data_IF_241588051437
#
_entry.id   IF_241588051437
#
_cell.length_a   1.000
_cell.length_b   1.000
_cell.length_c   1.000
_cell.angle_alpha   90.00
_cell.angle_beta   90.00
_cell.angle_gamma   90.00
#
_symmetry.space_group_name_H-M   'P 1'
#
loop_
_entity.id
_entity.type
_entity.pdbx_description
1 polymer ?
#
# COMPACT_ATOMS: atom_id res chain seq x y z
N UNK A 1 -6.60 7.28 -22.18
CA UNK A 1 -6.43 6.01 -21.38
C UNK A 1 -6.07 6.39 -19.74
N UNK A 2 -7.04 5.75 -19.03
CA UNK A 2 -6.92 6.30 -17.64
C UNK A 2 -6.61 4.54 -17.15
N UNK A 3 -5.12 4.47 -16.24
CA UNK A 3 -5.18 3.44 -16.04
C UNK A 3 -5.07 3.52 -14.57
N UNK A 4 -5.56 2.70 -13.09
CA UNK A 4 -5.79 2.71 -12.24
C UNK A 4 -4.52 1.78 -11.48
N UNK A 5 -3.82 1.66 -10.08
CA UNK A 5 -2.99 0.71 -9.42
C UNK A 5 -3.86 1.30 -8.40
N UNK A 6 -4.30 -0.12 -7.70
CA UNK A 6 -4.83 0.05 -6.29
C UNK A 6 -3.82 -0.99 -5.15
N UNK A 7 -3.19 -0.37 -4.29
CA UNK A 7 -2.12 -0.61 -3.48
C UNK A 7 -2.96 -1.07 -1.96
N UNK A 8 -3.09 -2.51 -1.68
CA UNK A 8 -3.33 -3.16 -0.49
C UNK A 8 -2.66 -2.26 0.66
N UNK A 9 -3.07 -2.41 1.71
CA UNK A 9 -2.60 -2.54 3.39
C UNK A 9 -1.64 -3.61 3.53
N UNK A 10 -0.75 -4.15 4.36
CA UNK A 10 0.51 -5.22 4.41
C UNK A 10 1.20 -4.93 5.23
N UNK A 11 1.90 -3.47 5.57
CA UNK A 11 3.05 -3.55 6.83
C UNK A 11 4.49 -3.42 5.79
N UNK A 12 5.52 -3.83 6.23
CA UNK A 12 6.62 -4.78 5.68
C UNK A 12 6.52 -5.46 4.41
N UNK A 13 5.22 -5.83 3.76
CA UNK A 13 5.10 -6.61 2.80
C UNK A 13 4.73 -5.44 1.82
N UNK A 14 4.45 -4.55 1.71
CA UNK A 14 3.69 -3.77 0.91
C UNK A 14 5.74 -2.71 0.38
N UNK A 15 6.74 -3.08 0.41
CA UNK A 15 7.90 -3.36 -0.03
C UNK A 15 7.65 -3.95 -1.42
N UNK A 16 6.84 -4.89 -1.56
CA UNK A 16 6.42 -5.61 -2.82
C UNK A 16 5.95 -4.84 -3.65
N UNK A 17 4.90 -3.68 -3.40
CA UNK A 17 4.32 -2.43 -4.36
C UNK A 17 5.22 -2.30 -5.29
N UNK A 18 6.65 -1.68 -4.69
CA UNK A 18 7.84 -0.81 -5.30
C UNK A 18 8.38 -2.02 -6.55
N UNK A 19 8.76 -3.26 -6.10
CA UNK A 19 8.70 -4.01 -7.27
C UNK A 19 7.67 -4.31 -8.01
N UNK A 20 6.33 -4.18 -7.97
CA UNK A 20 5.43 -4.47 -8.74
C UNK A 20 5.76 -3.02 -10.29
N UNK A 21 5.57 -1.85 -9.18
CA UNK A 21 5.39 -0.74 -9.84
C UNK A 21 6.73 -0.68 -10.99
N UNK A 22 7.76 -1.17 -10.77
CA UNK A 22 9.24 -1.36 -11.32
C UNK A 22 9.10 -2.02 -12.91
N UNK A 23 8.10 -3.18 -12.59
CA UNK A 23 7.86 -4.25 -13.65
C UNK A 23 6.51 -3.60 -14.41
N UNK A 24 5.57 -2.71 -14.03
CA UNK A 24 4.95 -2.27 -14.83
C UNK A 24 5.82 -1.08 -15.95
N UNK A 25 6.05 -0.40 -15.11
CA UNK A 25 7.07 1.00 -15.73
C UNK A 25 8.03 0.59 -17.02
N UNK A 26 8.94 -0.89 -16.69
CA UNK A 26 9.65 -2.08 -17.68
C UNK A 26 8.61 -1.91 -19.01
N UNK A 27 7.57 -2.30 -18.30
CA UNK A 27 6.44 -2.43 -19.57
C UNK A 27 5.75 -1.60 -19.99
N UNK A 28 5.76 -0.11 -20.01
CA UNK A 28 5.42 1.08 -20.59
C UNK A 28 3.99 1.43 -19.75
N UNK A 29 3.94 0.72 -18.69
CA UNK A 29 2.52 1.07 -18.20
C UNK A 29 2.58 2.05 -17.19
N UNK A 30 2.02 3.27 -17.27
CA UNK A 30 2.19 4.10 -16.24
C UNK A 30 0.83 4.55 -15.65
N UNK A 31 0.35 4.37 -14.50
CA UNK A 31 -0.97 4.36 -13.89
C UNK A 31 -0.61 6.10 -13.30
N UNK A 32 -2.28 6.41 -14.04
CA UNK A 32 -2.68 8.26 -13.12
C UNK A 32 -2.80 8.37 -12.09
N UNK A 33 -4.02 7.02 -11.82
CA UNK A 33 -4.90 7.39 -10.74
C UNK A 33 -3.85 5.79 -9.63
N UNK A 34 -4.57 6.23 -8.24
CA UNK A 34 -3.67 5.39 -7.38
C UNK A 34 -4.50 5.65 -5.85
N UNK A 35 -4.89 4.17 -5.97
CA UNK A 35 -5.49 4.32 -4.33
C UNK A 35 -4.76 2.95 -3.55
N UNK A 36 -4.32 3.88 -2.33
CA UNK A 36 -3.35 3.03 -1.20
C UNK A 36 -4.23 3.11 -0.28
N UNK A 37 -3.91 1.91 0.85
CA UNK A 37 -3.68 1.79 2.41
C UNK A 37 -3.12 1.67 3.08
N UNK A 38 -2.51 2.11 4.04
CA UNK A 38 -1.28 2.04 5.16
C UNK A 38 -0.34 2.01 4.41
N UNK A 39 0.77 0.79 4.18
CA UNK A 39 1.99 0.57 3.54
C UNK A 39 1.88 0.93 1.49
N UNK A 40 0.64 0.79 1.16
CA UNK A 40 0.33 0.76 -0.51
C UNK A 40 0.05 2.35 0.13
N UNK A 41 -0.39 3.09 0.70
CA UNK A 41 -0.80 4.35 0.93
C UNK A 41 0.78 5.58 0.81
N UNK A 42 1.54 4.69 1.67
CA UNK A 42 3.15 5.07 1.46
C UNK A 42 3.61 5.49 0.29
N UNK A 43 3.60 4.13 -0.34
CA UNK A 43 4.46 3.18 -1.44
C UNK A 43 3.80 4.67 -2.45
N UNK A 44 2.16 4.51 -2.61
CA UNK A 44 1.58 5.45 -3.89
C UNK A 44 1.67 6.71 -3.27
N UNK A 45 1.57 7.38 -2.44
CA UNK A 45 2.18 8.82 -1.92
C UNK A 45 3.35 9.19 -2.67
N UNK A 46 4.44 8.37 -2.66
CA UNK A 46 5.58 8.70 -3.01
C UNK A 46 5.80 8.61 -4.22
N UNK A 47 5.25 7.44 -4.71
CA UNK A 47 5.15 6.96 -6.60
C UNK A 47 4.34 8.17 -7.15
N UNK A 48 3.07 8.82 -6.64
CA UNK A 48 2.67 9.56 -7.01
C UNK A 48 3.61 11.26 -6.95
N UNK A 49 3.91 11.72 -5.94
CA UNK A 49 5.38 12.38 -6.38
C UNK A 49 6.11 12.48 -7.21
N UNK A 50 6.28 11.39 -7.75
CA UNK A 50 7.24 10.61 -9.31
C UNK A 50 8.81 10.77 -8.28
N UNK A 51 8.86 9.97 -7.07
CA UNK A 51 10.71 9.48 -7.05
C UNK A 51 10.40 7.98 -7.27
N UNK A 52 11.27 7.60 -7.65
CA UNK A 52 11.80 6.49 -8.15
C UNK A 52 11.69 5.10 -7.38
N UNK A 53 10.99 3.98 -8.14
CA UNK A 53 11.69 2.74 -6.92
C UNK A 53 12.47 2.58 -6.14
N UNK A 54 13.72 3.70 -6.95
CA UNK A 54 15.05 3.09 -6.08
C UNK A 54 15.22 4.13 -4.90
N UNK A 55 14.68 5.17 -4.71
CA UNK A 55 14.29 6.05 -3.67
C UNK A 55 13.36 5.56 -2.85
N UNK A 56 12.47 5.07 -2.89
CA UNK A 56 11.24 4.59 -2.45
C UNK A 56 11.67 3.43 -1.69
N UNK A 57 12.79 2.77 -2.19
CA UNK A 57 13.31 1.67 -1.23
C UNK A 57 13.72 2.06 -0.43
N UNK A 58 15.03 3.16 -0.70
CA UNK A 58 15.88 3.30 0.16
C UNK A 58 15.54 4.53 1.07
N UNK A 59 13.93 5.29 1.21
CA UNK A 59 13.53 5.12 2.18
C UNK A 59 12.81 4.49 3.39
N UNK A 60 12.74 3.54 2.98
CA UNK A 60 11.88 2.24 3.61
C UNK A 60 12.93 1.47 4.72
N UNK A 61 14.10 1.39 4.10
CA UNK A 61 15.81 1.11 4.35
C UNK A 61 16.46 1.95 5.70
N UNK A 62 16.03 3.52 5.34
CA UNK A 62 16.64 4.52 6.24
C UNK A 62 15.27 4.44 7.52
N UNK A 63 14.37 5.12 7.01
CA UNK A 63 13.33 5.35 8.12
C UNK A 63 12.77 4.68 8.91
N UNK A 64 13.03 3.81 9.27
CA UNK A 64 12.56 2.18 9.37
C UNK A 64 11.16 2.40 10.65
N UNK A 65 9.85 2.84 9.23
CA UNK A 65 8.79 2.37 8.94
C UNK A 65 7.89 2.19 9.87
N UNK A 66 8.50 0.99 9.75
CA UNK A 66 7.50 -0.05 10.65
C UNK A 66 8.05 -0.28 11.56
N UNK A 67 8.99 0.05 12.56
CA UNK A 67 10.02 -0.31 13.74
C UNK A 67 9.00 -0.59 14.96
N UNK A 68 9.33 -0.65 15.71
CA UNK A 68 8.12 -0.57 17.29
C UNK A 68 9.25 -0.54 18.05
N UNK A 69 10.38 0.40 17.79
CA UNK A 69 11.68 0.93 18.74
C UNK A 69 10.75 2.11 18.87
N UNK A 70 10.10 2.93 18.62
CA UNK A 70 9.59 3.99 18.79
C UNK A 70 8.83 4.68 19.71
N UNK A 71 9.19 4.16 21.16
CA UNK A 71 7.91 4.01 22.29
C UNK A 71 7.23 5.78 22.23
N UNK A 72 5.76 5.31 22.54
CA UNK A 72 5.36 6.30 23.16
C UNK A 72 4.74 6.75 24.57
N UNK A 73 5.06 7.73 25.05
CA UNK A 73 4.54 7.73 26.30
C UNK A 73 3.43 9.09 26.51
N UNK A 74 2.37 8.74 27.34
CA UNK A 74 1.10 9.49 27.44
C UNK A 74 0.01 9.85 26.46
N UNK A 75 0.23 8.93 25.21
CA UNK A 75 -0.75 8.54 24.23
C UNK A 75 -1.07 7.08 23.64
N UNK A 76 -2.85 7.16 23.50
CA UNK A 76 -2.76 5.51 22.98
C UNK A 76 -2.47 4.85 22.15
N UNK A 77 -1.28 3.29 22.10
CA UNK A 77 -0.88 3.21 21.43
C UNK A 77 1.13 2.75 21.97
N UNK A 78 1.22 2.07 21.42
CA UNK A 78 2.88 1.73 21.52
C UNK A 78 3.54 2.75 20.79
N UNK A 79 3.35 3.19 19.68
CA UNK A 79 4.15 3.98 19.04
C UNK A 79 3.40 5.05 18.12
N UNK A 80 4.38 6.45 18.70
CA UNK A 80 3.89 7.42 17.69
C UNK A 80 4.44 7.73 16.25
N UNK A 81 3.59 7.41 15.18
CA UNK A 81 4.22 7.48 13.65
C UNK A 81 4.01 9.28 13.39
N UNK A 82 3.80 10.20 14.20
CA UNK A 82 4.28 11.51 14.20
C UNK A 82 5.74 11.76 13.85
N UNK A 83 6.19 11.32 14.93
CA UNK A 83 8.07 10.87 14.35
C UNK A 83 8.29 11.29 13.09
N UNK A 84 7.53 10.12 12.19
CA UNK A 84 8.00 9.82 10.91
C UNK A 84 7.60 11.74 9.97
N UNK A 85 6.84 12.37 10.27
CA UNK A 85 6.41 13.94 9.66
C UNK A 85 8.09 14.07 9.14
N UNK A 86 8.95 14.36 9.91
CA UNK A 86 9.74 14.84 9.35
C UNK A 86 10.89 14.17 7.92
N UNK A 87 11.03 12.69 8.64
CA UNK A 87 11.32 11.90 7.39
C UNK A 87 10.49 12.18 5.74
N UNK A 88 9.50 12.15 5.70
CA UNK A 88 8.44 11.67 4.87
C UNK A 88 8.46 13.60 4.08
N UNK A 89 8.74 14.61 5.10
CA UNK A 89 8.75 16.22 4.76
C UNK A 89 10.00 16.36 3.28
N UNK A 90 11.39 15.54 3.84
CA UNK A 90 12.25 15.53 3.52
C UNK A 90 11.99 15.06 2.21
N UNK A 91 11.36 13.80 1.60
CA UNK A 91 11.33 13.32 0.61
C UNK A 91 10.41 13.66 -0.46
N UNK A 92 9.06 13.70 -0.11
CA UNK A 92 8.27 14.79 -1.05
C UNK A 92 8.20 16.30 -0.63
N UNK A 93 9.01 16.74 -0.06
CA UNK A 93 8.93 17.89 -0.48
C UNK A 93 8.33 19.27 0.05
N UNK A 94 6.97 19.07 -0.83
CA UNK A 94 5.96 19.80 -0.67
C UNK A 94 4.62 18.85 -0.16
N UNK A 95 3.71 19.22 1.20
CA UNK A 95 3.04 18.52 1.91
C UNK A 95 2.10 19.16 1.53
N UNK A 96 1.54 18.83 0.01
CA UNK A 96 -0.16 18.78 -0.39
C UNK A 96 -0.22 17.88 -1.66
N UNK A 97 -1.17 17.31 -1.53
CA UNK A 97 -2.08 16.44 -2.75
C UNK A 97 -1.99 17.14 -4.56
N UNK A 98 -1.89 18.45 -3.90
CA UNK A 98 -2.36 19.29 -5.87
C UNK A 98 -0.81 19.33 -6.48
N UNK A 99 0.49 19.21 -5.67
CA UNK A 99 1.72 19.03 -6.55
C UNK A 99 1.93 17.63 -6.83
N UNK A 100 1.02 16.87 -6.56
CA UNK A 100 1.67 14.80 -7.13
C UNK A 100 1.62 14.98 -8.87
N UNK A 101 2.07 14.20 -9.29
CA UNK A 101 1.68 14.18 -10.56
C UNK A 101 0.66 13.27 -11.26
N UNK A 102 0.42 12.58 -9.78
CA UNK A 102 -0.70 10.99 -10.35
C UNK A 102 -2.19 11.66 -9.38
N UNK A 103 -2.69 11.21 -9.74
CA UNK A 103 -4.09 11.70 -8.67
C UNK A 103 -4.34 10.72 -7.54
N UNK A 104 -4.13 10.53 -6.58
CA UNK A 104 -3.91 10.01 -4.82
C UNK A 104 -5.44 10.05 -4.33
N UNK A 105 -5.61 8.59 -4.14
CA UNK A 105 -6.03 8.16 -2.99
C UNK A 105 -5.76 7.60 -1.69
N UNK A 106 -5.74 8.15 -0.89
CA UNK A 106 -5.73 7.45 0.62
C UNK A 106 -6.50 7.18 1.84
N UNK A 107 -6.97 5.85 2.09
CA UNK A 107 -7.56 5.62 3.15
C UNK A 107 -7.76 5.40 4.09
N UNK A 108 -7.93 6.28 5.70
CA UNK A 108 -8.35 6.57 7.03
C UNK A 108 -9.29 5.50 7.15
N UNK A 109 -9.16 5.32 8.63
CA UNK A 109 -10.95 4.81 9.30
C UNK A 109 -10.99 6.05 10.54
N UNK A 110 -11.93 6.92 10.88
CA UNK A 110 -12.26 7.52 11.81
C UNK A 110 -12.76 6.61 12.72
N UNK A 111 -11.68 6.69 13.91
CA UNK A 111 -11.62 6.01 15.01
C UNK A 111 -13.52 6.39 16.24
N UNK A 112 -13.81 6.95 15.98
CA UNK A 112 -14.66 7.84 16.34
C UNK A 112 -16.16 7.42 15.98
N UNK A 113 -16.33 8.17 14.79
CA UNK A 113 -17.85 7.41 14.40
C UNK A 113 -17.47 6.45 13.61
N UNK A 114 -16.53 5.42 13.46
CA UNK A 114 -16.36 4.46 12.48
C UNK A 114 -16.52 4.47 11.34
N UNK A 115 -16.35 5.71 10.54
CA UNK A 115 -16.46 6.04 9.10
C UNK A 115 -14.85 5.53 8.24
N UNK A 116 -15.11 5.86 6.92
CA UNK A 116 -14.22 5.74 6.31
C UNK A 116 -14.64 6.45 5.85
N UNK A 117 -12.76 7.18 5.47
CA UNK A 117 -12.37 8.44 5.60
C UNK A 117 -11.85 8.73 3.99
N UNK A 118 -11.55 9.58 2.80
CA UNK A 118 -10.89 9.12 1.90
C UNK A 118 -9.95 10.69 1.48
N UNK A 119 -8.75 10.61 1.58
CA UNK A 119 -8.11 11.60 1.68
C UNK A 119 -7.41 11.63 0.20
N UNK A 120 -7.65 12.95 -0.81
CA UNK A 120 -7.27 13.38 -1.94
C UNK A 120 -6.85 14.63 -2.26
N UNK A 121 -6.68 15.24 -1.47
CA UNK A 121 -6.50 17.02 -1.69
C UNK A 121 -6.12 17.82 -0.11
N UNK A 122 -5.62 18.34 -0.09
CA UNK A 122 -4.99 19.42 1.23
C UNK A 122 -4.15 18.65 1.07
N UNK A 123 -3.45 18.82 3.03
CA UNK A 123 -2.19 17.98 3.07
C UNK A 123 -2.21 16.57 3.31
N UNK A 124 -0.83 16.10 2.52
CA UNK A 124 -0.36 14.83 2.37
C UNK A 124 -0.14 13.95 3.59
N UNK A 125 1.01 14.48 4.16
CA UNK A 125 1.93 13.82 4.91
C UNK A 125 1.04 13.08 6.36
N UNK A 126 0.42 13.80 6.86
CA UNK A 126 -1.11 13.50 7.56
C UNK A 126 -1.87 12.48 7.57
N UNK A 127 -2.42 12.34 6.29
CA UNK A 127 -3.35 11.62 5.80
C UNK A 127 -2.19 10.06 5.39
N UNK A 128 -0.89 10.38 5.20
CA UNK A 128 -0.32 9.17 4.48
C UNK A 128 0.28 8.11 6.45
N UNK A 129 0.29 9.42 7.46
CA UNK A 129 0.70 8.95 8.59
C UNK A 129 -0.46 8.11 9.36
N UNK A 130 -1.79 8.77 9.16
CA UNK A 130 -2.92 7.91 9.64
C UNK A 130 -3.33 6.80 9.16
N UNK A 131 -3.10 6.88 7.64
CA UNK A 131 -3.40 5.60 6.65
C UNK A 131 -2.82 4.26 7.51
N UNK A 132 -1.41 4.70 8.09
CA UNK A 132 -0.21 3.63 8.28
C UNK A 132 -0.28 3.16 10.14
N UNK A 133 -1.50 4.35 10.46
CA UNK A 133 -1.45 3.85 11.96
C UNK A 133 -2.53 2.63 12.61
N UNK A 134 -1.57 1.29 12.41
CA UNK A 134 -2.26 0.09 12.56
C UNK A 134 -2.66 0.14 14.00
N UNK A 135 -3.98 -0.46 14.13
CA UNK A 135 -4.57 -0.47 15.26
C UNK A 135 -3.63 -1.22 16.23
N UNK A 136 -3.55 -0.95 17.92
CA UNK A 136 -2.85 -1.56 18.68
C UNK A 136 -1.50 -1.56 18.76
N UNK A 137 -0.84 -1.18 17.67
CA UNK A 137 0.50 -1.10 17.51
C UNK A 137 0.62 0.55 17.43
N UNK A 138 0.27 1.41 16.85
CA UNK A 138 0.54 2.55 16.41
C UNK A 138 -0.53 3.79 16.97
N UNK A 139 -0.27 5.02 17.49
CA UNK A 139 -1.41 6.02 18.08
C UNK A 139 -1.90 6.44 16.87
N UNK A 140 -3.51 6.65 17.02
CA UNK A 140 -4.07 7.27 16.41
C UNK A 140 -3.64 9.03 16.07
N UNK A 141 -4.05 9.24 14.48
CA UNK A 141 -3.54 10.64 14.48
C UNK A 141 -4.63 11.58 14.20
N UNK A 142 -4.15 12.62 14.16
CA UNK A 142 -5.03 13.57 14.94
C UNK A 142 -5.30 14.64 13.36
N UNK A 143 -6.09 14.75 12.63
CA UNK A 143 -6.42 15.92 11.32
C UNK A 143 -7.36 16.31 12.03
N UNK A 144 -7.54 17.89 11.99
CA UNK A 144 -8.65 19.13 12.47
C UNK A 144 -9.12 18.29 14.22
N UNK A 145 -10.34 17.74 14.17
CA UNK A 145 -11.13 17.49 15.20
C UNK A 145 -11.18 15.98 15.39
N UNK A 146 -10.63 15.52 14.13
CA UNK A 146 -11.28 14.01 13.78
C UNK A 146 -9.89 13.14 14.48
N UNK A 147 -10.15 11.69 14.68
CA UNK A 147 -8.93 10.99 14.97
C UNK A 147 -8.91 10.01 14.47
N UNK A 148 -7.29 9.05 13.21
CA UNK A 148 -7.61 8.43 12.59
C UNK A 148 -6.77 7.19 12.52
N UNK A 149 -7.60 6.24 12.37
CA UNK A 149 -6.60 4.57 12.13
C UNK A 149 -6.15 3.98 10.84
N UNK A 150 -5.17 3.04 10.91
CA UNK A 150 -5.24 2.71 9.40
C UNK A 150 -6.46 2.46 8.59
N UNK A 151 -6.70 2.62 7.31
CA UNK A 151 -7.62 2.49 6.56
C UNK A 151 -8.11 1.20 6.37
N UNK A 152 -6.96 0.09 6.38
CA UNK A 152 -7.47 -1.29 6.57
C UNK A 152 -8.86 -2.30 6.89
N UNK A 153 -8.69 -0.98 8.61
CA UNK A 153 -10.03 -1.54 9.40
C UNK A 153 -11.34 -1.60 8.42
N UNK A 154 -11.45 -0.54 7.62
CA UNK A 154 -12.62 -1.16 6.71
C UNK A 154 -12.74 -0.59 5.22
N UNK A 155 -11.58 -0.58 4.67
CA UNK A 155 -10.89 -0.59 3.24
C UNK A 155 -9.72 -0.91 2.96
N UNK A 156 -8.94 -2.03 3.10
CA UNK A 156 -7.55 -2.52 3.09
C UNK A 156 -7.12 -2.61 1.17
N UNK A 157 -7.93 -3.20 0.52
CA UNK A 157 -7.82 -2.91 -1.20
C UNK A 157 -8.71 -1.78 -1.65
N UNK A 158 -8.63 -0.57 -1.78
CA UNK A 158 -9.23 0.27 -2.20
C UNK A 158 -9.73 0.35 -4.04
N UNK A 159 -9.42 -0.68 -4.32
CA UNK A 159 -10.20 -1.07 -5.75
C UNK A 159 -11.73 -0.21 -6.14
N UNK A 160 -12.70 0.03 -5.50
CA UNK A 160 -13.94 0.93 -5.78
C UNK A 160 -13.63 2.01 -5.76
N UNK A 161 -12.20 3.04 -5.40
CA UNK A 161 -11.75 4.28 -4.98
C UNK A 161 -12.10 4.61 -6.70
N UNK A 162 -11.37 3.79 -7.59
CA UNK A 162 -11.01 4.60 -8.97
C UNK A 162 -11.68 3.79 -10.16
N UNK A 163 -12.87 2.59 -9.60
CA UNK A 163 -13.35 2.13 -11.21
C UNK A 163 -14.09 2.91 -11.84
N UNK A 164 -14.36 4.35 -11.33
CA UNK A 164 -15.62 4.83 -12.27
C UNK A 164 -14.51 5.84 -13.32
N UNK A 165 -13.11 6.15 -12.62
CA UNK A 165 -12.20 6.72 -13.25
C UNK A 165 -11.27 6.45 -14.24
N UNK A 166 -11.60 4.95 -14.39
CA UNK A 166 -10.02 4.03 -14.82
C UNK A 166 -10.85 2.95 -16.06
N UNK A 167 -10.40 3.16 -17.06
CA UNK A 167 -10.60 2.01 -18.22
C UNK A 167 -9.82 0.72 -17.93
N UNK A 168 -8.49 0.23 -16.91
CA UNK A 168 -8.19 -0.50 -16.69
C UNK A 168 -7.25 -0.40 -14.99
N UNK A 169 -7.44 -1.56 -14.53
CA UNK A 169 -7.02 -1.29 -13.13
C UNK A 169 -6.36 -2.66 -12.64
N UNK A 170 -5.09 -2.38 -11.82
CA UNK A 170 -4.20 -2.97 -11.55
C UNK A 170 -4.42 -3.11 -10.53
N UNK A 171 -4.52 -4.17 -9.74
CA UNK A 171 -4.51 -4.46 -8.19
C UNK A 171 -3.39 -5.40 -7.98
N UNK A 172 -2.91 -4.36 -6.96
CA UNK A 172 -1.63 -5.00 -5.89
C UNK A 172 -2.09 -5.52 -4.87
N UNK A 173 -2.02 -6.60 -4.44
CA UNK A 173 -2.92 -7.02 -3.00
C UNK A 173 -1.51 -8.36 -2.50
N UNK A 174 -0.92 -7.17 -1.25
CA UNK A 174 0.11 -8.02 -0.60
C UNK A 174 -0.02 -8.79 0.77
N UNK A 175 -1.40 -9.41 0.72
CA UNK A 175 -1.53 -9.91 2.14
C UNK A 175 -2.44 -11.79 2.07
N UNK A 176 -1.45 -12.77 1.75
CA UNK A 176 -1.75 -13.74 1.04
C UNK A 176 -2.33 -14.56 2.57
N UNK A 177 -3.99 -14.42 1.83
CA UNK A 177 -4.12 -15.25 2.85
C UNK A 177 -4.50 -17.04 2.65
N UNK A 178 -3.69 -17.67 4.20
CA UNK A 178 -3.52 -19.06 4.24
C UNK A 178 -4.81 -19.70 5.57
N UNK A 179 -4.83 -20.96 5.45
CA UNK A 179 -5.46 -21.60 6.41
C UNK A 179 -4.03 -21.45 7.43
N UNK A 180 -4.59 -21.27 8.90
CA UNK A 180 -3.59 -21.32 9.97
C UNK A 180 -3.60 -22.98 11.29
N UNK A 181 -2.86 -23.27 11.45
CA UNK A 181 -3.40 -24.34 12.61
C UNK A 181 -3.79 -24.00 14.15
N UNK A 182 -4.73 -24.42 14.84
CA UNK A 182 -5.37 -23.77 15.79
C UNK A 182 -3.95 -23.71 17.21
N UNK A 183 -2.68 -24.43 16.56
CA UNK A 183 -1.61 -24.02 17.53
C UNK A 183 -1.03 -23.18 17.22
N UNK A 184 -1.05 -22.15 16.36
CA UNK A 184 -0.81 -20.82 15.87
C UNK A 184 -1.15 -19.59 16.58
N UNK A 185 -2.78 -19.55 17.17
CA UNK A 185 -3.00 -19.10 17.91
C UNK A 185 -3.20 -19.03 19.50
N UNK A 186 -2.04 -18.99 20.08
CA UNK A 186 -1.61 -19.00 21.18
C UNK A 186 -2.19 -17.85 22.23
N UNK A 187 -2.37 -17.18 22.39
CA UNK A 187 -2.73 -15.91 22.88
C UNK A 187 -4.20 -14.54 21.88
N UNK A 188 -4.70 -13.75 22.94
CA UNK A 188 -5.79 -13.31 22.60
C UNK A 188 -5.46 -12.43 21.41
N UNK A 189 -4.40 -11.81 21.35
CA UNK A 189 -3.84 -11.07 20.49
C UNK A 189 -3.74 -11.40 19.14
N UNK A 190 -3.13 -13.11 18.88
CA UNK A 190 -3.07 -13.61 17.27
C UNK A 190 -4.64 -14.30 17.18
N UNK A 191 -5.84 -14.49 18.53
CA UNK A 191 -6.87 -14.59 17.65
C UNK A 191 -7.68 -13.08 17.07
N UNK A 192 -7.27 -12.37 17.97
CA UNK A 192 -8.16 -10.82 17.06
C UNK A 192 -7.28 -10.59 16.23
N UNK A 193 -5.94 -10.70 15.67
CA UNK A 193 -5.41 -10.42 14.43
C UNK A 193 -5.35 -11.39 13.64
N UNK A 194 -5.82 -12.47 13.67
CA UNK A 194 -6.57 -13.28 12.64
C UNK A 194 -8.26 -12.84 12.03
N UNK A 195 -9.11 -12.80 13.64
CA UNK A 195 -10.43 -12.82 13.38
C UNK A 195 -10.64 -11.01 12.05
N UNK A 196 -9.17 -10.31 12.57
CA UNK A 196 -9.29 -8.88 11.53
C UNK A 196 -8.85 -9.15 10.02
N UNK A 197 -7.78 -10.19 9.60
CA UNK A 197 -7.60 -10.76 9.44
C UNK A 197 -8.39 -11.47 8.10
N UNK A 198 -9.37 -12.30 8.71
CA UNK A 198 -10.33 -13.04 8.20
C UNK A 198 -11.35 -11.69 7.29
N UNK A 199 -11.85 -10.68 8.14
CA UNK A 199 -12.72 -9.60 7.59
C UNK A 199 -11.75 -9.31 6.88
N UNK A 200 -10.94 -8.63 6.97
CA UNK A 200 -10.00 -7.79 5.47
C UNK A 200 -10.09 -8.28 4.69
N UNK A 201 -9.61 -9.96 4.41
CA UNK A 201 -9.37 -10.52 2.86
C UNK A 201 -10.27 -10.76 2.74
N UNK A 202 -11.61 -11.07 3.29
CA UNK A 202 -13.02 -11.35 2.92
C UNK A 202 -13.50 -10.52 1.86
N UNK A 203 -13.62 -9.26 1.83
CA UNK A 203 -13.57 -8.14 1.44
C UNK A 203 -12.93 -7.68 0.83
N UNK A 204 -11.62 -7.56 0.46
CA UNK A 204 -10.16 -7.76 -0.55
C UNK A 204 -10.49 -8.12 -1.52
N UNK A 205 -10.66 -9.48 -1.20
CA UNK A 205 -10.91 -10.59 -2.28
C UNK A 205 -11.88 -10.68 -3.03
N UNK A 206 -13.06 -10.37 -2.61
CA UNK A 206 -14.54 -9.63 -3.39
C UNK A 206 -14.24 -8.93 -4.61
N UNK A 207 -13.15 -7.76 -4.22
CA UNK A 207 -12.93 -6.67 -5.74
C UNK A 207 -11.64 -7.34 -6.14
N UNK A 208 -11.37 -8.43 -6.43
CA UNK A 208 -10.68 -8.43 -7.13
C UNK A 208 -11.01 -8.75 -8.67
N UNK A 209 -12.12 -9.06 -8.92
CA UNK A 209 -13.52 -9.29 -9.98
C UNK A 209 -13.35 -8.31 -10.90
N UNK A 210 -12.72 -6.88 -9.70
CA UNK A 210 -12.97 -5.41 -10.27
C UNK A 210 -11.63 -4.76 -11.32
N UNK A 211 -10.14 -5.47 -10.63
CA UNK A 211 -9.23 -5.88 -11.66
C UNK A 211 -9.25 -6.41 -12.95
N UNK A 212 -8.74 -5.58 -13.96
CA UNK A 212 -7.88 -5.79 -15.23
C UNK A 212 -6.88 -6.63 -14.95
N UNK A 213 -6.52 -6.81 -13.98
CA UNK A 213 -5.23 -7.64 -13.38
C UNK A 213 -4.67 -7.69 -11.85
N UNK A 214 -4.52 -8.51 -10.95
CA UNK A 214 -3.92 -8.55 -9.68
C UNK A 214 -3.18 -9.37 -9.71
N UNK A 215 -2.38 -8.82 -8.98
CA UNK A 215 -0.71 -9.06 -8.69
C UNK A 215 -0.66 -9.31 -7.12
N UNK A 216 -0.34 -11.01 -7.02
CA UNK A 216 -0.70 -11.40 -5.60
C UNK A 216 0.46 -12.26 -5.12
N UNK A 217 2.11 -11.33 -5.03
CA UNK A 217 2.58 -12.10 -4.78
C UNK A 217 2.82 -13.26 -3.51
N UNK A 218 2.13 -14.69 -3.39
CA UNK A 218 2.07 -16.13 -2.88
C UNK A 218 3.04 -16.37 -1.82
N UNK A 219 4.35 -15.71 -2.00
CA UNK A 219 5.67 -16.22 -1.36
C UNK A 219 5.60 -14.95 -0.27
N UNK A 220 5.20 -14.00 -0.16
CA UNK A 220 4.56 -13.37 1.00
C UNK A 220 4.15 -13.98 2.00
N UNK A 221 3.75 -14.81 2.31
CA UNK A 221 3.52 -15.54 3.47
C UNK A 221 4.39 -15.85 4.30
N UNK A 222 5.84 -15.72 3.82
CA UNK A 222 6.79 -16.22 4.87
C UNK A 222 7.57 -14.93 5.07
N UNK A 223 6.77 -13.98 4.83
CA UNK A 223 7.20 -12.42 5.44
C UNK A 223 6.42 -12.33 6.24
N UNK A 224 6.91 -11.96 7.49
CA UNK A 224 6.07 -11.01 8.75
C UNK A 224 5.55 -9.58 8.73
N UNK A 225 4.53 -9.26 8.96
CA UNK A 225 3.92 -8.17 8.67
C UNK A 225 4.69 -7.05 9.19
N UNK A 226 5.23 -7.02 10.46
CA UNK A 226 5.86 -6.52 11.29
C UNK A 226 7.60 -7.03 11.75
N UNK A 227 8.08 -7.92 10.89
CA UNK A 227 9.01 -8.39 11.27
C UNK A 227 9.93 -8.25 9.75
N UNK A 228 10.83 -7.27 9.63
CA UNK A 228 11.62 -6.88 8.70
C UNK A 228 13.17 -8.19 9.04
N UNK A 229 13.00 -8.96 7.61
CA UNK A 229 14.02 -9.47 7.22
C UNK A 229 14.03 -9.51 5.64
N UNK A 230 15.31 -8.77 5.08
CA UNK A 230 14.93 -8.85 3.79
C UNK A 230 14.74 -7.84 2.94
N UNK A 231 14.35 -6.42 2.91
CA UNK A 231 13.67 -5.95 2.31
C UNK A 231 13.72 -5.92 0.62
N UNK A 232 14.83 -5.76 0.26
CA UNK A 232 15.14 -6.35 -1.26
C UNK A 232 14.84 -7.87 -1.69
N UNK A 233 14.63 -8.63 -0.58
CA UNK A 233 13.86 -9.94 -0.99
C UNK A 233 12.01 -9.13 -1.17
N UNK A 234 11.59 -8.49 -0.40
CA UNK A 234 10.17 -8.28 -0.47
C UNK A 234 9.90 -7.79 -1.78
N UNK A 235 10.88 -6.90 -2.11
CA UNK A 235 10.93 -6.15 -3.45
C UNK A 235 10.89 -7.31 -4.77
N UNK A 236 11.73 -7.87 -4.63
CA UNK A 236 11.85 -8.92 -5.78
C UNK A 236 10.52 -9.64 -5.92
N UNK A 237 9.88 -9.97 -4.80
CA UNK A 237 8.65 -11.21 -4.82
C UNK A 237 7.51 -10.26 -5.27
N UNK A 238 7.53 -8.96 -5.25
CA UNK A 238 6.75 -8.31 -6.10
C UNK A 238 6.79 -8.09 -7.14
N UNK A 239 8.16 -7.75 -7.58
CA UNK A 239 8.87 -7.97 -9.19
C UNK A 239 8.12 -8.91 -9.87
N UNK A 240 8.79 -10.39 -9.31
CA UNK A 240 8.66 -11.47 -10.07
C UNK A 240 7.62 -11.69 -10.35
N UNK A 241 6.33 -11.56 -9.29
CA UNK A 241 4.62 -11.96 -9.70
C UNK A 241 4.29 -10.67 -10.43
N UNK A 242 4.75 -9.78 -10.17
CA UNK A 242 4.64 -8.70 -11.74
C UNK A 242 5.09 -9.18 -12.93
N UNK A 243 6.00 -9.83 -13.05
CA UNK A 243 6.75 -10.27 -14.30
C UNK A 243 5.88 -11.44 -15.08
N UNK A 244 5.80 -12.47 -14.30
CA UNK A 244 4.97 -13.85 -14.35
C UNK A 244 3.33 -13.55 -14.75
N UNK A 245 3.14 -12.19 -14.71
CA UNK A 245 1.58 -11.75 -14.48
C UNK A 245 1.47 -10.75 -15.76
N UNK A 246 2.58 -10.11 -16.84
CA UNK A 246 2.85 -9.24 -17.40
C UNK A 246 3.40 -10.27 -18.96
N UNK A 247 2.36 -10.69 -19.18
CA UNK A 247 3.02 -11.06 -20.17
C UNK A 247 2.50 -10.43 -21.55
N UNK A 248 3.42 -10.99 -22.39
CA UNK A 248 2.78 -9.84 -23.96
C UNK A 248 1.35 -9.59 -24.54
N UNK A 249 0.81 -10.85 -23.93
CA UNK A 249 -0.74 -10.88 -24.43
C UNK A 249 -1.45 -9.93 -23.17
N UNK A 250 -1.23 -10.23 -21.72
CA UNK A 250 -1.83 -9.26 -20.52
C UNK A 250 -1.53 -7.66 -21.04
N UNK A 251 -0.24 -7.43 -20.99
CA UNK A 251 0.39 -6.32 -21.55
C UNK A 251 -0.63 -5.26 -22.67
N UNK A 252 -0.71 -5.76 -23.71
CA UNK A 252 -1.47 -5.66 -25.11
C UNK A 252 -3.17 -5.45 -24.30
N UNK A 253 -3.82 -6.26 -23.54
CA UNK A 253 -5.09 -6.03 -23.22
C UNK A 253 -5.31 -4.89 -22.53
N UNK A 254 -4.16 -4.39 -21.41
CA UNK A 254 -4.01 -3.56 -20.63
C UNK A 254 -3.74 -2.10 -21.30
N UNK A 255 -3.01 -2.38 -22.32
CA UNK A 255 -2.52 -0.96 -23.18
C UNK A 255 -3.47 -0.27 -25.24
N UNK A 256 -4.07 -1.78 -24.90
CA UNK A 256 -4.86 -1.94 -26.49
C UNK A 256 -3.64 -2.42 -27.56
N UNK A 257 -2.79 -1.39 -27.90
CA UNK A 257 -1.58 -1.69 -28.26
C UNK A 257 -0.47 -1.41 -28.43
N UNK A 258 0.53 -2.89 -27.53
CA UNK A 258 2.07 -2.66 -27.53
C UNK A 258 2.99 -3.23 -28.20
N UNK A 259 4.07 -2.31 -28.19
CA UNK A 259 5.50 -2.99 -28.61
C UNK A 259 6.35 -2.43 -27.29
N UNK A 260 6.92 -3.45 -27.77
CA UNK A 260 7.96 -3.87 -26.00
C UNK A 260 9.29 -2.85 -26.33
N UNK A 261 8.86 -2.24 -25.35
CA UNK A 261 10.18 -1.03 -25.28
C UNK A 261 11.79 -1.61 -25.31
N UNK A 262 11.51 -3.17 -25.04
CA UNK A 262 13.02 -3.46 -24.98
C UNK A 262 13.32 -3.91 -26.74
N UNK A 263 12.31 -3.95 -27.25
CA UNK A 263 12.80 -4.84 -28.91
C UNK A 263 13.70 -4.01 -29.18
N UNK A 264 13.71 -2.23 -29.28
CA UNK A 264 14.35 -1.34 -30.04
C UNK A 264 16.09 -1.03 -29.38
N UNK A 265 16.28 -1.81 -28.03
CA UNK A 265 17.42 -1.66 -27.46
C UNK A 265 18.50 -2.91 -28.13
N UNK A 266 18.83 -3.04 -29.09
CA UNK A 266 19.78 -3.90 -29.94
C UNK A 266 20.96 -3.39 -30.24
#
# INVERSE_FOLDING_TARGET
MNIGLALSGGGVRGIAHIGVIKALEEHGISPNYIAGTSAGAIVGALYANGNSCKEILDFFKLTDVFSINKFALGKPGIIDTEKLYDSFKVILGTDDFHVLKRHLYITATNIIDGTLHIFNEGELIRPILASAAFPAVFTPIQIGEDHFIDGGTLNNFPVDLITEQCDKIIGVYVNPFEKKNIKDLKHSFSVLDRAYKIRSAHDSISKFKDCSVVISPRELKKVGTFTVRDMDAVFNLGYEAAMAKLTKEKVAEILGEWKDPRDGKK
#
